data_IF_265593761884
#
_entry.id   IF_265593761884
#
_cell.length_a   1.000
_cell.length_b   1.000
_cell.length_c   1.000
_cell.angle_alpha   90.00
_cell.angle_beta   90.00
_cell.angle_gamma   90.00
#
_symmetry.space_group_name_H-M   'P 1'
#
loop_
_entity.id
_entity.type
_entity.pdbx_description
1 polymer ?
#
# COMPACT_ATOMS: atom_id res chain seq x y z
N UNK A 1 5.73 -1.61 -25.20
CA UNK A 1 6.91 -1.58 -26.35
C UNK A 1 8.34 -2.25 -25.24
N UNK A 2 9.34 -2.99 -26.40
CA UNK A 2 10.04 -3.26 -25.89
C UNK A 2 11.36 -3.34 -26.96
N UNK A 3 12.47 -3.87 -26.88
CA UNK A 3 13.83 -3.83 -27.63
C UNK A 3 13.13 -5.13 -28.31
N UNK A 4 14.46 -5.79 -29.00
CA UNK A 4 14.45 -6.80 -29.90
C UNK A 4 14.90 -7.78 -28.96
N UNK A 5 15.41 -7.49 -27.54
CA UNK A 5 15.91 -8.89 -26.85
C UNK A 5 14.53 -8.66 -26.19
N UNK A 6 13.53 -8.17 -25.88
CA UNK A 6 12.13 -8.25 -25.52
C UNK A 6 12.49 -7.29 -23.65
N UNK A 7 13.80 -6.90 -24.04
CA UNK A 7 13.95 -6.06 -22.82
C UNK A 7 13.40 -4.11 -22.99
N UNK A 8 13.55 -3.50 -21.55
CA UNK A 8 12.58 -2.55 -21.83
C UNK A 8 13.84 -1.11 -22.41
N UNK A 9 12.96 -0.30 -23.45
CA UNK A 9 13.30 0.79 -24.01
C UNK A 9 13.38 2.01 -22.64
N UNK A 10 14.67 2.53 -22.34
CA UNK A 10 15.61 3.35 -22.07
C UNK A 10 15.19 4.66 -22.47
N UNK A 11 15.05 5.72 -22.08
CA UNK A 11 14.91 7.07 -21.92
C UNK A 11 16.01 7.80 -22.78
N UNK A 12 16.87 7.18 -22.61
CA UNK A 12 17.97 7.49 -24.00
C UNK A 12 18.24 6.79 -25.17
N UNK A 13 17.14 5.92 -25.30
CA UNK A 13 17.11 5.09 -26.50
C UNK A 13 16.20 6.14 -27.01
N UNK A 14 15.09 6.87 -26.50
CA UNK A 14 14.31 7.92 -27.28
C UNK A 14 14.58 9.25 -27.69
N UNK A 15 15.90 9.80 -27.23
CA UNK A 15 16.60 10.75 -27.42
C UNK A 15 17.86 10.54 -28.12
N UNK A 16 17.93 12.07 -28.81
CA UNK A 16 19.70 11.88 -30.04
C UNK A 16 20.29 12.38 -28.58
N UNK A 17 21.48 12.06 -28.44
CA UNK A 17 22.50 12.51 -27.78
C UNK A 17 23.71 13.27 -28.20
N UNK A 18 22.72 14.12 -29.12
CA UNK A 18 24.26 15.28 -29.93
C UNK A 18 23.93 16.50 -28.75
N UNK A 19 25.32 17.32 -28.47
CA UNK A 19 25.17 18.65 -28.10
C UNK A 19 24.94 19.37 -29.43
N UNK A 20 23.67 19.94 -29.80
CA UNK A 20 23.04 20.91 -30.47
C UNK A 20 22.60 21.55 -29.77
N UNK A 21 23.48 23.07 -30.08
CA UNK A 21 22.67 24.20 -29.06
C UNK A 21 21.94 24.74 -29.92
N UNK A 22 20.88 24.04 -30.51
CA UNK A 22 19.57 24.44 -31.08
C UNK A 22 18.10 24.11 -30.45
N UNK A 23 17.57 25.26 -30.50
CA UNK A 23 15.82 25.37 -29.14
C UNK A 23 15.20 24.60 -29.87
N UNK A 24 14.77 23.42 -30.32
CA UNK A 24 13.87 22.74 -30.83
C UNK A 24 14.00 21.38 -30.11
N UNK A 25 13.30 21.21 -29.28
CA UNK A 25 13.08 19.64 -28.75
C UNK A 25 12.19 18.64 -29.18
N UNK A 26 12.24 19.28 -30.80
CA UNK A 26 11.14 17.82 -31.58
C UNK A 26 12.40 17.59 -32.55
N UNK A 27 13.52 18.11 -32.50
CA UNK A 27 14.93 17.41 -33.97
C UNK A 27 15.71 16.21 -32.33
N UNK A 28 15.12 16.71 -31.48
CA UNK A 28 16.01 14.99 -30.67
C UNK A 28 15.47 14.13 -30.38
N UNK A 29 14.43 13.54 -31.12
CA UNK A 29 13.20 12.57 -30.74
C UNK A 29 13.50 11.58 -32.02
N UNK A 30 13.99 10.19 -31.61
CA UNK A 30 14.23 9.28 -32.12
C UNK A 30 13.32 8.45 -33.16
N UNK A 31 13.98 7.82 -34.37
CA UNK A 31 12.94 7.11 -35.00
C UNK A 31 11.46 6.18 -34.34
N UNK A 32 12.45 5.02 -32.88
CA UNK A 32 11.93 4.95 -31.86
C UNK A 32 11.06 5.54 -30.83
N UNK A 33 11.25 6.83 -30.95
CA UNK A 33 9.93 7.71 -30.08
C UNK A 33 8.77 8.00 -30.76
N UNK A 34 9.16 8.12 -32.16
CA UNK A 34 8.29 8.41 -33.12
C UNK A 34 7.43 7.01 -33.74
N UNK A 35 7.80 5.89 -33.64
CA UNK A 35 7.25 4.62 -33.96
C UNK A 35 6.35 4.83 -32.83
N UNK A 36 6.64 4.79 -31.40
CA UNK A 36 5.78 4.35 -30.28
C UNK A 36 5.03 5.65 -29.92
N UNK A 37 4.87 6.99 -30.31
CA UNK A 37 4.03 7.93 -30.20
C UNK A 37 2.98 7.49 -31.48
N UNK A 38 3.06 7.37 -32.77
CA UNK A 38 2.60 6.68 -34.10
C UNK A 38 1.50 5.78 -33.78
N UNK A 39 1.92 4.82 -32.90
CA UNK A 39 1.47 3.62 -32.47
C UNK A 39 0.12 4.02 -31.91
N UNK A 40 0.69 4.93 -30.15
CA UNK A 40 -0.54 5.25 -29.13
C UNK A 40 -1.12 5.90 -29.97
N UNK A 41 -1.00 7.31 -30.76
CA UNK A 41 -2.27 7.71 -31.55
C UNK A 41 -3.02 7.37 -32.91
N UNK A 42 -2.28 6.36 -33.27
CA UNK A 42 -2.94 5.70 -34.26
C UNK A 42 -3.53 4.34 -34.14
N UNK A 43 -3.03 4.12 -32.78
CA UNK A 43 -3.75 2.53 -32.37
C UNK A 43 -2.82 1.35 -33.26
N UNK A 44 -3.39 0.32 -33.12
CA UNK A 44 -3.04 -0.92 -33.41
C UNK A 44 -3.95 -1.91 -34.39
N UNK A 45 -3.85 -2.38 -35.46
CA UNK A 45 -4.70 -3.13 -36.46
C UNK A 45 -4.53 -4.67 -35.70
N UNK A 46 -5.28 -5.52 -34.95
CA UNK A 46 -5.22 -6.67 -34.93
C UNK A 46 -6.20 -7.54 -35.78
N UNK A 47 -6.23 -8.58 -36.32
CA UNK A 47 -7.39 -8.64 -37.62
C UNK A 47 -8.32 -7.90 -37.53
N UNK A 48 -9.90 -8.04 -37.75
CA UNK A 48 -10.77 -6.99 -38.11
C UNK A 48 -11.02 -5.91 -36.90
N UNK A 49 -10.03 -6.17 -35.69
CA UNK A 49 -10.20 -5.03 -34.82
C UNK A 49 -9.06 -4.22 -34.74
N UNK A 50 -9.36 -2.72 -34.02
CA UNK A 50 -8.48 -1.97 -33.99
C UNK A 50 -8.32 -1.13 -32.53
N UNK A 51 -7.72 -1.58 -32.01
CA UNK A 51 -7.05 -1.37 -30.40
C UNK A 51 -6.45 0.34 -30.15
N UNK A 52 -7.51 1.39 -29.47
CA UNK A 52 -6.80 2.47 -29.34
C UNK A 52 -6.00 3.00 -28.32
N UNK A 53 -5.54 3.56 -27.56
CA UNK A 53 -5.03 3.90 -26.59
C UNK A 53 -6.15 4.77 -25.51
N UNK A 54 -6.27 3.69 -24.44
CA UNK A 54 -7.53 3.63 -23.30
C UNK A 54 -6.88 4.71 -22.00
N UNK A 55 -5.60 4.20 -21.75
CA UNK A 55 -5.13 4.68 -20.45
C UNK A 55 -3.57 4.12 -19.98
N UNK A 56 -3.24 4.56 -18.98
CA UNK A 56 -2.53 3.67 -18.21
C UNK A 56 -1.88 3.74 -16.43
N UNK A 57 -1.74 3.51 -15.66
CA UNK A 57 -1.63 3.18 -14.64
C UNK A 57 0.00 3.44 -14.44
N UNK A 58 0.39 4.01 -12.60
CA UNK A 58 1.90 3.74 -12.56
C UNK A 58 2.63 2.71 -12.94
N UNK A 59 2.12 1.64 -12.80
CA UNK A 59 2.60 0.34 -12.27
C UNK A 59 2.80 -0.23 -14.09
N UNK A 60 1.74 0.00 -14.77
CA UNK A 60 2.11 -0.33 -16.52
C UNK A 60 3.23 0.53 -16.88
N UNK A 61 3.52 2.09 -16.89
CA UNK A 61 4.31 3.06 -16.97
C UNK A 61 5.43 2.06 -16.44
N UNK A 62 5.52 1.45 -15.50
CA UNK A 62 7.00 0.88 -15.09
C UNK A 62 7.15 0.20 -15.75
N UNK A 63 6.17 -1.21 -16.24
CA UNK A 63 5.99 -1.96 -16.98
C UNK A 63 6.38 -1.80 -18.43
N UNK A 64 6.03 -0.58 -19.36
CA UNK A 64 6.44 -0.12 -20.28
C UNK A 64 5.28 -0.96 -21.31
N UNK A 65 3.75 -0.96 -20.61
CA UNK A 65 2.67 -1.73 -21.47
C UNK A 65 1.73 -0.33 -20.86
N UNK A 66 0.76 -0.15 -21.75
CA UNK A 66 -0.83 0.77 -21.62
C UNK A 66 -1.49 -0.26 -21.94
N UNK A 67 -2.89 0.28 -21.62
CA UNK A 67 -4.26 -0.22 -21.88
C UNK A 67 -5.03 0.38 -23.44
N UNK A 68 -4.99 -0.80 -24.51
CA UNK A 68 -5.54 -0.15 -25.32
C UNK A 68 -7.01 -1.09 -25.71
N UNK A 69 -8.10 -0.21 -26.03
CA UNK A 69 -9.89 -1.18 -26.30
C UNK A 69 -9.68 -1.07 -28.14
N UNK A 70 -10.24 -2.29 -28.13
CA UNK A 70 -11.09 -2.12 -29.19
C UNK A 70 -12.40 -1.60 -29.27
N UNK A 71 -12.34 -0.61 -29.82
CA UNK A 71 -13.66 0.28 -30.55
C UNK A 71 -14.34 -0.59 -31.00
N UNK A 72 -15.62 -0.14 -30.35
CA UNK A 72 -17.24 -0.75 -31.26
C UNK A 72 -17.71 0.03 -31.55
N UNK A 73 -19.03 -0.27 -32.34
CA UNK A 73 -20.17 0.62 -32.57
C UNK A 73 -20.58 1.30 -31.46
N UNK A 74 -20.58 0.64 -30.52
CA UNK A 74 -21.60 1.01 -29.42
C UNK A 74 -20.81 1.92 -28.29
N UNK A 75 -19.77 1.61 -28.28
CA UNK A 75 -18.37 1.60 -27.43
C UNK A 75 -17.05 2.23 -27.93
N UNK A 76 -16.36 3.26 -27.82
CA UNK A 76 -15.32 3.70 -27.70
C UNK A 76 -14.35 3.86 -26.91
N UNK A 77 -13.29 3.74 -27.04
CA UNK A 77 -12.25 4.41 -25.85
C UNK A 77 -12.66 5.52 -25.24
N UNK A 78 -12.94 6.77 -26.08
CA UNK A 78 -13.61 7.71 -25.23
C UNK A 78 -14.64 7.72 -24.84
N UNK A 79 -15.55 6.85 -24.83
CA UNK A 79 -17.13 6.38 -23.99
C UNK A 79 -16.38 5.58 -22.75
N UNK A 80 -15.75 5.38 -22.61
CA UNK A 80 -15.24 4.51 -21.54
C UNK A 80 -14.62 5.63 -20.39
N UNK A 81 -13.66 6.51 -21.03
CA UNK A 81 -13.04 7.63 -20.33
C UNK A 81 -14.27 8.49 -19.89
N UNK A 82 -15.07 9.06 -20.69
CA UNK A 82 -15.83 9.65 -20.19
C UNK A 82 -16.88 9.24 -19.16
N UNK A 83 -17.29 7.84 -19.00
CA UNK A 83 -17.87 7.10 -17.94
C UNK A 83 -17.16 7.09 -16.54
N UNK A 84 -15.46 7.11 -16.84
CA UNK A 84 -15.00 7.00 -15.64
C UNK A 84 -14.91 7.88 -14.60
N UNK A 85 -15.25 9.00 -15.27
CA UNK A 85 -15.60 10.53 -13.93
C UNK A 85 -15.31 12.02 -15.07
N UNK A 86 -15.29 13.00 -14.25
CA UNK A 86 -15.33 14.30 -14.65
C UNK A 86 -13.62 14.38 -14.47
N UNK A 87 -12.41 14.91 -15.46
CA UNK A 87 -11.54 15.04 -15.00
C UNK A 87 -11.26 16.57 -15.80
N UNK A 88 -11.85 17.53 -16.06
CA UNK A 88 -12.13 18.60 -16.59
C UNK A 88 -11.31 19.38 -16.19
N UNK A 89 -11.91 19.53 -14.32
CA UNK A 89 -10.77 19.99 -13.55
C UNK A 89 -9.46 20.08 -12.84
N UNK A 90 -8.75 18.89 -13.80
CA UNK A 90 -7.32 18.92 -13.99
C UNK A 90 -6.89 19.46 -14.30
N UNK A 91 -5.47 20.23 -14.35
CA UNK A 91 -4.63 21.06 -15.54
C UNK A 91 -3.82 20.57 -15.45
N UNK A 92 -3.39 19.51 -14.58
CA UNK A 92 -1.68 18.93 -14.77
C UNK A 92 -1.68 17.32 -15.48
N UNK A 93 -1.27 17.48 -16.52
CA UNK A 93 -0.92 16.35 -17.45
C UNK A 93 -1.12 14.85 -16.56
N UNK A 94 -0.08 15.26 -15.93
CA UNK A 94 0.65 13.83 -15.17
C UNK A 94 0.01 13.75 -13.96
N UNK A 95 -0.97 14.26 -13.39
CA UNK A 95 -1.93 14.07 -12.53
C UNK A 95 -3.17 13.44 -13.01
N UNK A 96 -3.81 14.31 -13.98
CA UNK A 96 -4.67 13.90 -15.14
C UNK A 96 -4.85 11.50 -15.32
N UNK A 97 -3.39 11.43 -15.90
CA UNK A 97 -3.10 10.47 -16.57
C UNK A 97 -3.08 9.47 -15.35
N UNK A 98 -2.43 10.06 -13.75
CA UNK A 98 -2.91 8.97 -12.84
C UNK A 98 -4.16 9.46 -12.19
N UNK A 99 -5.25 10.22 -12.35
CA UNK A 99 -6.88 9.84 -11.87
C UNK A 99 -7.17 8.76 -12.90
N UNK A 100 -7.02 9.33 -13.81
CA UNK A 100 -7.72 8.04 -15.13
C UNK A 100 -7.17 6.70 -14.92
N UNK A 101 -5.92 6.07 -14.24
CA UNK A 101 -5.12 5.42 -14.44
C UNK A 101 -5.83 4.84 -12.99
N UNK A 102 -6.29 5.25 -12.46
CA UNK A 102 -7.16 4.70 -10.95
C UNK A 102 -8.45 3.76 -11.23
N UNK A 103 -9.21 3.80 -12.87
CA UNK A 103 -10.55 3.05 -12.92
C UNK A 103 -9.95 1.48 -13.22
N UNK A 104 -8.48 1.40 -13.02
CA UNK A 104 -7.70 0.17 -13.69
C UNK A 104 -6.76 -1.10 -12.51
N UNK A 105 -7.02 -0.18 -11.22
CA UNK A 105 -6.59 -0.68 -10.16
C UNK A 105 -7.49 -2.06 -10.22
N UNK A 106 -6.17 -3.06 -9.75
CA UNK A 106 -6.99 -4.53 -9.15
C UNK A 106 -7.91 -4.09 -8.23
N UNK A 107 -9.37 -4.66 -7.76
CA UNK A 107 -9.99 -4.12 -6.69
C UNK A 107 -11.42 -5.73 -6.54
N UNK A 108 -11.72 -6.11 -5.41
CA UNK A 108 -13.09 -6.38 -5.30
C UNK A 108 -14.48 -5.27 -5.30
N UNK A 109 -14.94 -5.38 -6.34
CA UNK A 109 -16.46 -4.49 -6.21
C UNK A 109 -17.16 -5.35 -4.89
N UNK A 110 -17.74 -4.35 -3.99
CA UNK A 110 -18.68 -4.63 -2.93
C UNK A 110 -20.16 -4.47 -3.10
N UNK A 111 -20.14 -3.32 -2.56
CA UNK A 111 -21.51 -2.43 -2.59
C UNK A 111 -21.94 -1.56 -3.66
N UNK A 112 -23.14 -1.07 -3.55
CA UNK A 112 -23.52 0.39 -4.32
C UNK A 112 -23.60 0.76 -3.21
N UNK A 113 -22.99 2.52 -2.73
CA UNK A 113 -23.36 2.97 -1.78
C UNK A 113 -23.89 4.54 -2.10
N UNK A 114 -24.86 4.88 -1.90
CA UNK A 114 -25.71 6.04 -2.53
C UNK A 114 -25.09 7.21 -1.98
N UNK A 115 -25.66 8.08 -2.25
CA UNK A 115 -24.99 9.36 -1.60
C UNK A 115 -25.81 9.98 -0.19
N UNK A 116 -26.88 9.28 -0.46
CA UNK A 116 -27.46 9.49 1.30
C UNK A 116 -27.57 8.86 2.14
N UNK A 117 -26.15 7.67 1.82
CA UNK A 117 -25.76 6.57 2.89
C UNK A 117 -24.22 7.09 3.19
N UNK A 118 -23.61 8.08 2.69
CA UNK A 118 -22.51 8.93 2.37
C UNK A 118 -22.42 10.46 3.32
N UNK A 119 -21.45 10.35 4.35
CA UNK A 119 -21.86 11.71 4.92
C UNK A 119 -20.12 12.08 4.48
N UNK A 120 -20.09 13.60 4.29
CA UNK A 120 -18.96 14.23 3.84
C UNK A 120 -18.61 14.77 5.51
N UNK A 121 -17.35 14.50 6.20
CA UNK A 121 -16.90 15.33 7.41
C UNK A 121 -15.74 16.19 6.84
N UNK A 122 -15.55 16.79 7.63
CA UNK A 122 -14.44 18.23 6.99
C UNK A 122 -12.53 17.45 7.49
N UNK A 123 -12.03 17.81 6.70
CA UNK A 123 -10.59 17.30 7.13
C UNK A 123 -10.46 17.94 8.53
N UNK A 124 -9.36 17.14 8.72
CA UNK A 124 -8.57 17.46 10.44
C UNK A 124 -7.49 18.05 9.91
N UNK A 125 -7.71 19.55 9.98
CA UNK A 125 -6.12 20.19 10.09
C UNK A 125 -5.84 21.27 10.66
N UNK A 126 -4.48 21.34 11.08
CA UNK A 126 -3.99 22.30 11.77
C UNK A 126 -2.99 23.38 11.15
N UNK A 127 -3.31 24.41 11.18
CA UNK A 127 -2.27 25.85 10.95
C UNK A 127 -1.10 25.38 11.75
N UNK A 128 -0.15 25.84 11.70
CA UNK A 128 1.10 25.93 12.59
C UNK A 128 2.64 27.14 11.59
N UNK A 129 2.62 28.05 12.59
CA UNK A 129 3.70 28.80 11.72
C UNK A 129 3.53 29.52 10.18
N UNK A 130 2.01 29.27 9.94
CA UNK A 130 1.93 29.76 8.34
C UNK A 130 1.62 28.11 7.63
N UNK A 131 2.08 26.93 7.93
CA UNK A 131 1.88 25.95 7.58
C UNK A 131 0.83 25.09 7.77
N UNK A 132 0.31 24.32 6.90
CA UNK A 132 -1.17 24.33 6.81
C UNK A 132 -1.03 22.29 6.50
N UNK A 133 -1.60 21.65 7.86
CA UNK A 133 -1.40 20.09 7.52
C UNK A 133 -2.73 19.23 7.81
N UNK A 134 -2.91 18.90 7.21
CA UNK A 134 -4.09 17.49 7.17
C UNK A 134 -3.46 16.38 7.60
N UNK A 135 -3.87 16.22 8.96
CA UNK A 135 -3.74 15.19 9.84
C UNK A 135 -4.65 13.82 9.20
N UNK A 136 -5.82 14.23 8.35
CA UNK A 136 -6.80 13.28 7.77
C UNK A 136 -6.23 12.67 6.24
N UNK A 137 -5.63 12.92 5.87
CA UNK A 137 -5.04 12.72 4.59
C UNK A 137 -5.52 11.23 3.77
N UNK A 138 -6.75 11.75 3.10
CA UNK A 138 -6.99 10.42 2.60
C UNK A 138 -7.68 9.31 3.38
N UNK A 139 -8.07 9.71 4.31
CA UNK A 139 -8.78 8.55 5.62
C UNK A 139 -10.00 9.18 5.69
N UNK A 140 -11.02 8.39 5.77
CA UNK A 140 -12.16 8.23 6.05
C UNK A 140 -12.97 7.26 7.15
N UNK A 141 -14.31 7.36 7.28
CA UNK A 141 -14.58 6.08 8.31
C UNK A 141 -15.92 5.17 7.79
N UNK A 142 -15.71 4.14 8.16
CA UNK A 142 -16.52 2.82 7.75
C UNK A 142 -17.16 2.37 8.80
N UNK A 143 -18.69 2.03 8.55
CA UNK A 143 -19.87 2.10 10.21
C UNK A 143 -19.49 0.54 10.48
N UNK A 144 -19.27 0.29 11.49
CA UNK A 144 -19.23 -1.70 12.15
C UNK A 144 -20.11 -3.08 11.14
N UNK A 145 -21.52 -1.87 11.09
CA UNK A 145 -22.29 -3.06 10.48
C UNK A 145 -21.74 -3.17 8.88
N UNK A 146 -21.85 -2.24 8.04
CA UNK A 146 -21.41 -1.98 6.88
C UNK A 146 -19.99 -2.79 6.22
N UNK A 147 -18.67 -2.66 7.13
CA UNK A 147 -17.74 -3.24 7.27
C UNK A 147 -18.04 -4.39 7.57
N UNK A 148 -18.65 -5.35 8.06
CA UNK A 148 -18.99 -6.53 8.28
C UNK A 148 -19.56 -7.35 7.08
N UNK A 149 -20.81 -6.48 6.14
CA UNK A 149 -21.26 -6.79 5.04
C UNK A 149 -19.80 -6.55 4.29
N UNK A 150 -19.14 -5.65 4.03
CA UNK A 150 -18.22 -5.44 3.16
C UNK A 150 -16.97 -6.80 3.34
N UNK A 151 -16.52 -6.85 4.62
CA UNK A 151 -15.70 -8.08 4.75
C UNK A 151 -16.14 -9.52 4.27
N UNK A 152 -17.15 -10.25 4.55
CA UNK A 152 -17.99 -11.24 4.09
C UNK A 152 -17.96 -11.20 2.56
N UNK A 153 -18.39 -10.20 1.74
CA UNK A 153 -18.26 -9.86 0.31
C UNK A 153 -17.48 -9.83 -0.23
N UNK A 154 -16.66 -9.81 0.74
CA UNK A 154 -14.54 -9.89 0.52
C UNK A 154 -14.09 -11.41 0.81
N UNK A 155 -15.46 -12.35 0.94
CA UNK A 155 -14.79 -13.81 1.57
C UNK A 155 -13.81 -13.95 2.93
N UNK A 156 -14.33 -12.47 3.74
CA UNK A 156 -13.38 -12.67 5.02
C UNK A 156 -14.53 -13.81 6.05
N UNK A 157 -14.09 -14.22 7.28
CA UNK A 157 -14.46 -14.50 8.09
C UNK A 157 -14.82 -13.78 9.28
N UNK A 158 -13.91 -12.77 9.33
CA UNK A 158 -13.66 -12.10 10.60
C UNK A 158 -13.36 -10.58 9.96
N UNK A 159 -14.21 -9.08 10.62
CA UNK A 159 -14.15 -8.06 9.83
C UNK A 159 -12.86 -7.60 10.04
N UNK A 160 -12.11 -7.04 9.22
CA UNK A 160 -10.93 -5.96 9.26
C UNK A 160 -11.29 -4.82 9.89
N UNK A 161 -10.46 -4.17 10.48
CA UNK A 161 -10.69 -2.68 11.14
C UNK A 161 -10.27 -1.40 9.98
N UNK A 162 -9.58 -1.63 8.92
CA UNK A 162 -9.61 -1.08 7.88
C UNK A 162 -9.42 -1.34 6.53
N UNK A 163 -9.99 -1.08 5.65
CA UNK A 163 -10.11 -1.16 4.17
C UNK A 163 -9.33 0.09 3.21
N UNK A 164 -9.09 -0.26 2.05
CA UNK A 164 -8.48 0.55 0.91
C UNK A 164 -9.22 0.39 -0.30
N UNK A 165 -9.55 1.53 0.22
CA UNK A 165 -11.36 1.91 -1.17
C UNK A 165 -11.31 3.06 -2.28
N UNK A 166 -11.74 2.47 -3.13
CA UNK A 166 -12.24 3.61 -4.75
C UNK A 166 -13.77 3.78 -4.44
N UNK A 167 -14.33 4.53 -4.32
CA UNK A 167 -15.62 5.02 -4.66
C UNK A 167 -16.21 6.42 -5.24
N UNK A 168 -16.59 6.41 -6.47
CA UNK A 168 -17.18 7.88 -6.95
C UNK A 168 -15.83 8.93 -7.18
N UNK A 169 -14.32 8.59 -7.46
CA UNK A 169 -13.61 9.24 -7.74
C UNK A 169 -13.28 9.73 -6.49
N UNK A 170 -13.18 8.94 -5.06
CA UNK A 170 -12.63 8.86 -3.81
C UNK A 170 -11.90 8.08 -3.85
N UNK A 171 -10.47 8.35 -3.40
CA UNK A 171 -9.73 7.39 -2.85
C UNK A 171 -8.72 7.25 -1.56
N UNK A 172 -9.25 6.46 -1.01
CA UNK A 172 -8.34 6.59 0.45
C UNK A 172 -8.52 4.89 1.10
N UNK A 173 -7.98 4.81 2.42
CA UNK A 173 -8.60 4.26 3.60
C UNK A 173 -9.88 4.62 4.40
N UNK A 174 -10.93 3.52 4.66
CA UNK A 174 -11.79 3.81 5.56
C UNK A 174 -12.25 2.94 6.91
N UNK A 175 -11.60 3.51 7.90
CA UNK A 175 -11.18 2.54 9.15
C UNK A 175 -12.54 2.08 9.72
N UNK A 176 -12.98 1.33 10.86
CA UNK A 176 -14.26 0.87 11.42
C UNK A 176 -14.34 2.41 12.54
N UNK A 177 -15.07 3.05 12.73
CA UNK A 177 -16.10 3.46 13.27
C UNK A 177 -17.27 3.20 14.39
N UNK A 178 -17.21 2.31 15.15
CA UNK A 178 -18.42 1.80 16.05
C UNK A 178 -19.29 2.74 16.32
N UNK A 179 -18.84 4.33 16.06
CA UNK A 179 -20.13 5.31 16.34
C UNK A 179 -21.06 5.68 14.88
N UNK A 180 -20.12 5.41 13.84
CA UNK A 180 -20.81 6.17 12.44
C UNK A 180 -22.24 5.56 12.38
N UNK A 181 -23.21 5.97 12.30
CA UNK A 181 -24.44 6.19 11.69
C UNK A 181 -24.77 6.09 10.00
N UNK A 182 -23.80 6.30 9.07
CA UNK A 182 -24.06 6.41 7.96
C UNK A 182 -23.18 4.64 7.39
N UNK A 183 -23.18 4.68 6.17
CA UNK A 183 -22.21 3.50 5.42
C UNK A 183 -20.73 3.69 5.91
N UNK A 184 -20.53 5.13 5.04
CA UNK A 184 -19.07 5.73 5.21
C UNK A 184 -19.32 6.99 5.51
N UNK A 185 -18.24 7.66 5.71
CA UNK A 185 -17.91 8.97 6.30
C UNK A 185 -16.55 9.21 5.75
N UNK A 186 -16.64 10.14 3.99
CA UNK A 186 -15.49 10.33 3.26
C UNK A 186 -15.06 12.18 3.76
N UNK A 187 -14.11 12.59 3.21
CA UNK A 187 -13.25 13.25 3.40
C UNK A 187 -12.93 14.08 2.04
N UNK A 188 -12.72 15.46 2.21
CA UNK A 188 -12.44 16.71 1.05
C UNK A 188 -10.69 15.93 0.77
N UNK A 189 -9.92 15.59 1.40
CA UNK A 189 -9.02 15.13 1.01
C UNK A 189 -8.92 13.94 0.39
N UNK A 190 -9.84 12.82 -0.17
CA UNK A 190 -10.05 11.74 -0.34
C UNK A 190 -10.63 11.85 -2.06
N UNK A 191 -11.20 12.85 -2.24
CA UNK A 191 -11.76 13.37 -3.71
C UNK A 191 -10.85 13.58 -4.42
N UNK A 192 -10.40 12.71 -5.70
CA UNK A 192 -9.69 13.17 -6.34
C UNK A 192 -10.38 13.41 -7.95
N UNK A 193 -11.66 13.40 -8.08
CA UNK A 193 -12.33 14.19 -9.38
C UNK A 193 -13.69 13.39 -9.01
N UNK A 194 -14.37 14.19 -9.84
CA UNK A 194 -15.90 13.87 -9.67
C UNK A 194 -16.47 12.54 -10.36
N UNK A 195 -17.31 12.12 -9.83
CA UNK A 195 -18.32 10.70 -10.39
C UNK A 195 -19.65 10.50 -10.32
N UNK A 196 -20.18 9.98 -11.01
CA UNK A 196 -22.01 9.43 -10.19
C UNK A 196 -21.64 8.00 -9.82
N UNK A 197 -20.10 7.15 -10.29
CA UNK A 197 -20.25 5.76 -9.59
C UNK A 197 -20.15 5.35 -8.37
N UNK A 198 -21.33 4.32 -8.04
CA UNK A 198 -21.72 4.36 -6.40
C UNK A 198 -20.67 3.17 -6.04
N UNK A 199 -20.23 2.59 -6.62
CA UNK A 199 -20.29 0.91 -6.67
C UNK A 199 -18.74 1.45 -5.44
N UNK A 200 -17.99 0.46 -4.58
CA UNK A 200 -17.39 0.55 -3.29
C UNK A 200 -16.52 -0.56 -4.06
N UNK A 201 -15.31 -0.35 -4.56
CA UNK A 201 -14.30 -1.01 -4.74
C UNK A 201 -13.15 -1.02 -3.46
N UNK A 202 -13.06 -2.53 -3.02
CA UNK A 202 -11.77 -2.47 -2.02
C UNK A 202 -10.80 -3.57 -2.34
N UNK A 203 -9.84 -2.97 -2.28
CA UNK A 203 -8.33 -2.76 -3.11
C UNK A 203 -7.38 -3.62 -1.74
N UNK A 204 -7.52 -3.32 -1.07
CA UNK A 204 -6.92 -3.91 0.62
C UNK A 204 -7.83 -3.99 1.52
N UNK A 205 -7.15 -4.92 2.51
CA UNK A 205 -7.47 -4.39 4.22
C UNK A 205 -6.66 -4.80 5.41
N UNK A 206 -6.79 -4.05 6.42
CA UNK A 206 -6.01 -4.23 7.44
C UNK A 206 -5.68 -5.95 7.88
N UNK A 207 -4.78 -6.35 7.91
CA UNK A 207 -4.18 -7.85 8.30
C UNK A 207 -2.84 -7.92 8.23
N UNK A 208 -2.36 -9.28 9.17
CA UNK A 208 -1.38 -9.60 9.51
C UNK A 208 -0.46 -9.31 8.24
N UNK A 209 0.85 -8.58 8.63
CA UNK A 209 1.54 -8.37 6.91
C UNK A 209 2.89 -8.78 7.93
N UNK A 210 3.80 -9.40 7.54
CA UNK A 210 5.46 -9.67 8.37
C UNK A 210 6.45 -8.67 8.17
N UNK A 211 7.02 -8.03 8.90
CA UNK A 211 7.72 -6.81 8.87
C UNK A 211 9.34 -7.50 8.72
N UNK A 212 9.82 -7.08 7.09
CA UNK A 212 11.15 -6.94 7.11
C UNK A 212 12.00 -5.74 7.23
N UNK A 213 13.19 -5.80 7.63
CA UNK A 213 14.37 -4.69 7.62
C UNK A 213 15.03 -4.90 6.28
N UNK A 214 15.39 -3.52 5.13
CA UNK A 214 15.89 -3.03 3.99
C UNK A 214 16.95 -2.66 3.67
N UNK A 215 17.47 -2.30 2.78
CA UNK A 215 19.05 -1.59 3.01
C UNK A 215 18.21 -0.31 3.29
N UNK A 216 17.76 0.44 2.98
CA UNK A 216 17.14 1.16 3.57
C UNK A 216 17.53 2.16 4.78
N UNK A 217 16.14 1.19 5.48
CA UNK A 217 15.95 1.28 6.81
C UNK A 217 17.41 0.97 7.56
N UNK A 218 18.05 -0.17 7.23
CA UNK A 218 19.19 -0.46 7.95
C UNK A 218 20.17 0.93 7.94
N UNK A 219 20.38 1.48 6.51
CA UNK A 219 21.14 2.17 6.52
C UNK A 219 20.75 3.46 7.76
N UNK A 220 19.54 4.03 7.35
CA UNK A 220 18.83 5.18 8.50
C UNK A 220 18.95 4.66 9.82
N UNK A 221 18.89 3.63 10.21
CA UNK A 221 18.77 3.12 11.57
C UNK A 221 20.21 2.89 12.10
N UNK A 222 20.87 2.60 11.21
CA UNK A 222 22.65 2.61 11.74
C UNK A 222 22.80 4.26 11.82
N UNK A 223 22.30 4.86 11.00
CA UNK A 223 22.89 6.25 10.97
C UNK A 223 22.37 7.05 12.42
N UNK A 224 21.40 6.57 12.64
CA UNK A 224 19.96 7.12 13.76
C UNK A 224 21.16 6.57 15.02
N UNK A 225 22.55 5.87 15.26
CA UNK A 225 22.94 4.99 16.01
C UNK A 225 22.38 3.47 16.69
N UNK A 226 21.68 3.08 15.99
CA UNK A 226 21.63 1.49 16.04
C UNK A 226 22.70 0.38 16.10
N UNK A 227 23.34 -0.08 16.76
CA UNK A 227 24.86 -0.91 16.32
C UNK A 227 24.79 -1.84 15.21
N UNK A 228 25.62 -1.52 14.37
CA UNK A 228 25.34 -2.73 13.40
C UNK A 228 25.41 -4.14 13.27
N UNK A 229 25.92 -4.74 14.92
CA UNK A 229 26.35 -6.24 15.37
C UNK A 229 24.25 -6.57 15.48
N UNK A 230 23.16 -5.22 15.64
CA UNK A 230 22.01 -5.59 15.91
C UNK A 230 22.04 -6.01 14.78
N UNK A 231 21.81 -5.60 13.26
CA UNK A 231 21.46 -6.42 12.57
C UNK A 231 22.21 -7.42 11.78
N UNK A 232 23.26 -7.62 12.39
CA UNK A 232 23.84 -9.23 11.72
C UNK A 232 23.62 -10.05 12.84
N UNK A 233 22.89 -9.61 14.21
CA UNK A 233 21.93 -10.47 15.04
C UNK A 233 21.33 -10.90 14.28
N UNK A 234 20.00 -10.12 13.87
CA UNK A 234 18.57 -10.32 13.29
C UNK A 234 18.57 -10.60 12.12
N UNK A 235 19.66 -10.74 11.65
CA UNK A 235 20.30 -11.84 10.14
C UNK A 235 20.05 -12.95 10.37
N UNK A 236 21.42 -13.14 11.83
CA UNK A 236 21.26 -14.77 11.72
C UNK A 236 19.84 -15.21 12.34
N UNK A 237 19.04 -14.28 13.05
CA UNK A 237 17.73 -15.06 13.86
C UNK A 237 16.81 -15.31 12.91
N UNK A 238 16.86 -14.47 11.70
CA UNK A 238 16.22 -14.72 10.76
C UNK A 238 16.42 -15.94 10.13
N UNK A 239 17.34 -16.07 9.89
CA UNK A 239 17.98 -17.62 9.01
C UNK A 239 17.94 -18.67 10.04
N UNK A 240 17.65 -18.28 11.27
CA UNK A 240 17.12 -19.60 12.23
C UNK A 240 16.10 -19.96 12.53
N UNK A 241 15.13 -18.93 11.91
CA UNK A 241 14.03 -19.37 11.67
C UNK A 241 13.08 -19.94 10.62
N UNK A 242 14.26 -20.01 9.82
CA UNK A 242 14.05 -21.30 8.39
C UNK A 242 14.69 -22.67 8.66
N UNK A 243 15.50 -22.52 9.49
CA UNK A 243 16.32 -24.45 9.45
C UNK A 243 15.37 -24.94 10.55
N UNK A 244 15.28 -25.96 9.67
CA UNK A 244 14.24 -27.29 10.55
C UNK A 244 12.82 -27.02 9.65
N UNK A 245 12.68 -25.70 9.11
CA UNK A 245 11.19 -25.73 8.67
C UNK A 245 11.21 -27.01 7.19
N UNK A 246 12.15 -27.18 6.80
CA UNK A 246 11.72 -28.63 6.22
C UNK A 246 11.54 -30.25 6.63
N UNK A 247 11.83 -30.39 7.78
CA UNK A 247 12.17 -31.42 8.92
C UNK A 247 10.75 -31.24 9.79
N UNK A 248 10.80 -30.02 10.55
CA UNK A 248 10.14 -30.19 12.05
C UNK A 248 8.62 -29.34 11.31
N UNK A 249 7.56 -30.47 11.42
CA UNK A 249 6.10 -29.83 11.57
C UNK A 249 5.86 -28.53 11.95
N UNK A 250 5.99 -28.54 13.10
CA UNK A 250 5.55 -27.54 13.95
C UNK A 250 6.59 -25.84 14.03
N UNK A 251 7.81 -25.80 13.47
CA UNK A 251 8.33 -25.22 12.90
C UNK A 251 7.86 -24.38 11.09
N UNK A 252 7.39 -25.91 10.50
CA UNK A 252 7.01 -25.69 9.21
C UNK A 252 5.53 -24.45 9.01
N UNK A 253 4.93 -25.31 10.19
CA UNK A 253 3.66 -24.04 10.81
C UNK A 253 3.65 -22.90 10.98
N UNK A 254 5.10 -22.92 12.24
CA UNK A 254 5.25 -21.10 12.42
C UNK A 254 5.87 -20.45 11.57
N UNK A 255 6.31 -21.13 10.20
CA UNK A 255 7.01 -20.33 9.61
C UNK A 255 6.06 -19.73 8.20
N UNK A 256 4.93 -20.64 8.19
CA UNK A 256 3.32 -20.37 7.44
C UNK A 256 2.52 -19.08 7.96
N UNK A 257 2.75 -19.43 9.31
CA UNK A 257 1.80 -18.29 10.40
C UNK A 257 2.25 -17.04 10.06
N UNK A 258 3.44 -16.76 9.85
CA UNK A 258 4.18 -15.67 10.25
C UNK A 258 5.34 -15.09 9.16
N UNK A 259 5.89 -16.08 8.44
CA UNK A 259 7.52 -15.92 7.41
C UNK A 259 6.70 -15.67 6.18
N UNK A 260 6.48 -16.92 5.58
CA UNK A 260 5.69 -17.10 4.19
C UNK A 260 4.25 -16.23 4.24
N UNK A 261 4.52 -15.87 3.03
CA UNK A 261 2.86 -15.08 2.21
C UNK A 261 2.60 -15.84 0.52
N UNK A 262 1.08 -15.71 1.06
CA UNK A 262 1.03 -16.35 -0.61
C UNK A 262 -0.39 -17.36 -0.83
N UNK A 263 -0.86 -17.64 -1.37
CA UNK A 263 -2.26 -18.56 -1.59
C UNK A 263 -2.08 -20.17 -0.88
N UNK A 264 -1.21 -20.18 -1.33
CA UNK A 264 -0.76 -21.91 -1.31
C UNK A 264 -0.66 -21.52 0.36
N UNK A 265 -0.40 -21.07 1.29
CA UNK A 265 -0.07 -20.68 2.60
C UNK A 265 -0.58 -21.68 3.32
N UNK A 266 -2.56 -21.62 3.45
CA UNK A 266 -3.71 -22.52 3.90
C UNK A 266 -3.23 -23.61 3.61
N UNK A 267 -3.82 -24.03 2.50
CA UNK A 267 -3.23 -25.59 1.75
C UNK A 267 -2.34 -26.44 2.67
N UNK A 268 -1.10 -25.62 2.51
CA UNK A 268 0.20 -26.28 3.30
C UNK A 268 -0.28 -26.41 5.09
N UNK A 269 -0.50 -25.45 5.79
CA UNK A 269 -0.80 -25.72 6.83
C UNK A 269 -2.49 -26.47 7.36
N UNK A 270 -3.02 -26.71 6.46
CA UNK A 270 -4.04 -28.21 6.42
C UNK A 270 -3.28 -29.19 6.21
N UNK A 271 -2.37 -29.35 5.27
CA UNK A 271 -1.80 -30.47 5.43
C UNK A 271 -1.06 -30.87 7.08
N UNK A 272 -0.01 -30.11 7.34
CA UNK A 272 0.46 -30.16 8.56
C UNK A 272 -0.46 -30.83 9.94
N UNK A 273 -1.68 -29.88 9.82
CA UNK A 273 -2.72 -30.11 10.73
C UNK A 273 -3.14 -31.73 10.37
N UNK A 274 -3.54 -32.09 9.19
CA UNK A 274 -3.43 -33.73 8.58
C UNK A 274 -2.67 -34.44 9.35
N UNK A 275 -1.08 -34.32 9.66
CA UNK A 275 -0.44 -34.97 10.12
C UNK A 275 0.87 -35.30 8.92
N UNK A 276 0.65 -34.73 7.49
CA UNK A 276 1.46 -34.63 6.73
C UNK A 276 3.05 -34.40 7.19
N UNK A 277 4.37 -34.89 7.14
CA UNK A 277 5.50 -34.21 7.43
C UNK A 277 6.04 -33.68 6.09
N UNK A 278 6.82 -32.69 6.48
CA UNK A 278 7.68 -31.76 5.58
C UNK A 278 8.74 -32.60 4.85
N UNK A 279 9.35 -33.88 5.76
CA UNK A 279 10.43 -34.92 5.24
C UNK A 279 9.77 -35.64 4.50
N UNK A 280 8.66 -36.05 4.41
CA UNK A 280 8.12 -37.25 3.80
C UNK A 280 6.80 -37.09 2.85
N UNK A 281 6.25 -35.99 2.83
CA UNK A 281 5.46 -35.12 1.49
C UNK A 281 6.01 -34.89 1.00
N UNK A 282 6.02 -35.36 -0.71
CA UNK A 282 6.95 -34.54 -1.93
C UNK A 282 6.48 -33.36 -2.01
N UNK A 283 5.24 -32.58 -1.97
CA UNK A 283 4.10 -31.63 -2.20
C UNK A 283 4.57 -30.57 -1.36
N UNK A 284 4.40 -31.25 0.16
CA UNK A 284 4.83 -29.88 1.14
C UNK A 284 6.39 -29.89 1.37
N UNK A 285 7.13 -30.82 1.19
CA UNK A 285 8.34 -30.82 0.74
C UNK A 285 9.04 -29.54 -0.11
N UNK A 286 8.59 -30.03 -1.36
CA UNK A 286 8.90 -29.21 -2.54
C UNK A 286 8.56 -27.26 -2.46
N UNK A 287 7.09 -27.47 -1.58
CA UNK A 287 6.79 -26.17 -1.31
C UNK A 287 7.61 -25.17 -0.53
N UNK A 288 7.65 -26.09 0.47
CA UNK A 288 8.31 -25.23 1.51
C UNK A 288 10.25 -24.96 1.50
N UNK A 289 10.43 -25.87 0.20
CA UNK A 289 11.93 -25.88 -0.20
C UNK A 289 11.63 -24.28 -1.16
N UNK A 290 10.77 -24.40 -1.71
CA UNK A 290 10.93 -23.47 -2.47
C UNK A 290 10.26 -22.00 -1.64
N UNK A 291 9.44 -21.92 -0.93
CA UNK A 291 9.63 -20.37 0.24
C UNK A 291 10.73 -20.29 1.14
N UNK A 292 11.57 -21.68 1.43
CA UNK A 292 12.76 -21.11 1.74
C UNK A 292 13.84 -20.52 1.13
N UNK A 293 13.98 -20.90 -0.48
CA UNK A 293 14.67 -20.62 -1.13
C UNK A 293 14.39 -19.35 -1.59
N UNK A 294 13.18 -18.66 -1.79
CA UNK A 294 12.90 -17.69 -2.02
C UNK A 294 12.95 -16.37 -0.89
N UNK A 295 12.97 -17.12 0.27
CA UNK A 295 13.21 -16.00 1.45
C UNK A 295 14.69 -15.64 1.66
N UNK A 296 15.37 -16.71 1.31
CA UNK A 296 16.96 -17.11 1.54
C UNK A 296 17.54 -15.94 0.25
N UNK A 297 16.70 -16.44 -1.28
CA UNK A 297 17.48 -15.09 -2.08
C UNK A 297 16.85 -13.80 -1.94
N UNK A 298 15.40 -13.40 -1.27
CA UNK A 298 15.44 -11.90 -0.82
C UNK A 298 16.10 -11.38 0.51
N UNK A 299 16.61 -12.15 1.11
CA UNK A 299 18.00 -11.88 2.14
C UNK A 299 19.29 -11.64 1.67
N UNK A 300 19.84 -12.61 0.79
CA UNK A 300 21.04 -12.73 -0.56
C UNK A 300 20.79 -11.09 -1.14
N UNK A 301 19.94 -11.13 -1.95
CA UNK A 301 19.77 -9.65 -3.23
C UNK A 301 19.00 -8.61 -2.52
N UNK A 302 18.54 -8.37 -1.26
CA UNK A 302 17.84 -7.52 -1.16
C UNK A 302 17.87 -6.91 0.61
N UNK A 303 18.49 -7.87 1.53
CA UNK A 303 19.01 -7.57 2.60
C UNK A 303 17.54 -7.79 3.35
N UNK A 304 16.68 -8.59 2.50
CA UNK A 304 15.11 -8.48 3.60
C UNK A 304 15.24 -9.48 4.93
N UNK A 305 15.62 -8.77 5.97
CA UNK A 305 15.72 -9.25 7.26
C UNK A 305 14.51 -9.58 7.92
N UNK A 306 13.87 -10.67 7.80
CA UNK A 306 12.63 -10.87 8.88
C UNK A 306 12.45 -10.02 10.69
N UNK A 307 11.62 -9.15 11.10
CA UNK A 307 11.33 -8.85 11.98
C UNK A 307 10.53 -9.41 13.05
N UNK A 308 10.75 -10.04 14.00
CA UNK A 308 9.39 -11.07 14.57
C UNK A 308 8.41 -10.12 15.40
N UNK A 309 9.51 -8.74 16.13
CA UNK A 309 8.61 -8.15 16.93
C UNK A 309 8.37 -6.46 16.29
N UNK A 310 7.86 -6.84 15.24
CA UNK A 310 7.21 -6.01 14.47
C UNK A 310 6.25 -6.56 13.21
N UNK A 311 5.41 -5.67 13.01
CA UNK A 311 4.64 -5.61 11.25
C UNK A 311 4.85 -4.00 10.70
N UNK A 312 4.15 -4.98 9.32
CA UNK A 312 4.05 -3.74 8.53
C UNK A 312 2.18 -3.65 8.39
N UNK A 313 2.21 -2.43 8.82
CA UNK A 313 0.82 -1.94 8.65
C UNK A 313 -0.01 -0.93 8.20
N UNK A 314 -0.94 -0.66 7.95
CA UNK A 314 -1.87 0.28 7.51
C UNK A 314 -1.92 1.35 8.44
N UNK A 315 -1.85 2.22 7.79
CA UNK A 315 -2.11 3.99 8.79
C UNK A 315 -3.50 3.97 8.58
N UNK A 316 -3.73 4.57 10.04
CA UNK A 316 -5.42 5.05 10.27
C UNK A 316 -5.04 6.00 11.21
N UNK A 317 -6.15 6.57 11.55
CA UNK A 317 -6.05 8.32 12.58
C UNK A 317 -6.89 7.94 13.58
N UNK A 318 -7.09 8.14 14.75
CA UNK A 318 -7.38 8.45 15.99
C UNK A 318 -8.35 9.17 15.95
N UNK A 319 -9.76 8.53 15.52
CA UNK A 319 -10.94 9.80 15.18
C UNK A 319 -11.52 9.92 16.70
N UNK A 320 -11.15 9.26 17.72
CA UNK A 320 -11.29 9.35 19.50
C UNK A 320 -10.78 11.27 19.56
N UNK A 321 -9.67 11.15 19.43
CA UNK A 321 -8.82 12.18 20.13
C UNK A 321 -8.25 11.90 21.12
N UNK A 322 -7.89 10.40 21.58
CA UNK A 322 -7.51 10.55 22.89
C UNK A 322 -5.87 10.52 22.75
N UNK A 323 -5.32 9.58 21.51
CA UNK A 323 -3.50 10.19 21.30
C UNK A 323 -3.01 11.61 21.45
N UNK A 324 -2.32 11.69 21.85
CA UNK A 324 -1.35 12.75 21.99
C UNK A 324 0.04 12.96 20.84
N UNK A 325 0.29 14.00 20.78
CA UNK A 325 1.29 13.93 19.75
C UNK A 325 2.94 13.52 19.85
N UNK A 326 3.38 11.97 19.44
CA UNK A 326 4.43 11.45 19.74
C UNK A 326 3.81 9.76 20.29
N UNK A 327 2.33 9.69 20.50
CA UNK A 327 1.82 8.66 20.26
C UNK A 327 1.24 8.10 19.23
N UNK A 328 1.57 6.32 19.31
CA UNK A 328 0.55 6.00 18.82
C UNK A 328 -0.39 5.08 18.97
N UNK A 329 -1.49 3.83 18.85
CA UNK A 329 -2.13 2.71 19.16
C UNK A 329 -1.54 1.85 18.03
N UNK A 330 -1.69 0.60 18.63
CA UNK A 330 -1.07 -0.75 18.15
C UNK A 330 -1.12 -1.78 18.65
N UNK A 331 -2.15 -2.74 17.74
CA UNK A 331 -2.98 -3.55 18.43
C UNK A 331 -2.80 -4.95 17.53
N UNK A 332 -2.26 -5.97 17.79
CA UNK A 332 -1.81 -7.12 16.59
C UNK A 332 -3.30 -8.43 17.19
N UNK A 333 -3.32 -8.97 15.80
CA UNK A 333 -3.90 -10.15 15.97
C UNK A 333 -2.87 -11.51 16.12
N UNK A 334 -2.99 -11.77 17.55
CA UNK A 334 -2.56 -13.00 17.49
C UNK A 334 -2.68 -14.20 16.46
N UNK A 335 -2.03 -14.76 15.43
CA UNK A 335 -1.47 -15.83 14.76
C UNK A 335 -1.46 -17.34 15.85
N UNK A 336 -1.82 -17.63 17.01
CA UNK A 336 -2.32 -18.59 17.28
C UNK A 336 -2.00 -19.69 16.80
N UNK A 337 -0.55 -21.02 17.00
CA UNK A 337 -0.49 -22.20 16.84
C UNK A 337 -1.84 -23.03 17.21
N UNK A 338 -2.99 -23.64 17.12
CA UNK A 338 -3.98 -23.80 16.83
C UNK A 338 -3.86 -25.33 17.48
N UNK A 339 -3.06 -25.45 18.47
CA UNK A 339 -3.13 -26.89 19.15
C UNK A 339 -4.45 -27.28 19.41
N UNK A 340 -5.27 -28.22 18.56
CA UNK A 340 -6.00 -28.31 18.41
C UNK A 340 -7.62 -28.37 19.40
N UNK A 341 -8.42 -27.87 19.45
CA UNK A 341 -10.11 -29.02 19.62
C UNK A 341 -11.31 -27.76 19.09
N UNK A 342 -12.17 -27.99 18.34
CA UNK A 342 -12.87 -27.39 18.01
C UNK A 342 -13.88 -26.42 19.43
N UNK A 343 -13.87 -25.36 19.00
CA UNK A 343 -14.82 -24.05 19.81
C UNK A 343 -15.02 -22.93 19.16
N UNK A 344 -16.16 -22.99 18.60
CA UNK A 344 -17.13 -22.01 17.91
C UNK A 344 -17.52 -21.22 18.89
N UNK A 345 -16.76 -20.39 19.79
CA UNK A 345 -16.93 -19.28 20.43
C UNK A 345 -16.31 -17.97 20.06
N UNK A 346 -16.78 -17.17 19.75
CA UNK A 346 -16.47 -15.65 19.24
C UNK A 346 -16.18 -14.75 20.35
N UNK A 347 -14.84 -14.89 20.90
CA UNK A 347 -14.52 -14.43 21.73
C UNK A 347 -12.71 -13.64 21.19
N UNK A 348 -12.70 -12.59 22.02
CA UNK A 348 -11.68 -11.74 21.64
C UNK A 348 -10.33 -11.57 22.17
N UNK A 349 -10.16 -12.92 22.62
CA UNK A 349 -9.02 -13.09 23.60
C UNK A 349 -7.15 -13.30 22.83
N UNK A 350 -7.46 -13.31 21.72
CA UNK A 350 -6.42 -13.63 21.06
C UNK A 350 -5.77 -12.07 20.25
N UNK A 351 -5.71 -10.82 21.14
CA UNK A 351 -5.18 -9.86 20.31
C UNK A 351 -4.23 -9.31 21.24
N UNK A 352 -3.11 -8.80 21.40
CA UNK A 352 -2.09 -7.93 22.00
C UNK A 352 -1.90 -6.61 21.64
N UNK A 353 -1.88 -6.14 23.10
CA UNK A 353 -1.85 -4.39 22.54
C UNK A 353 -0.10 -4.27 22.84
N UNK A 354 0.55 -3.28 21.90
CA UNK A 354 1.98 -3.02 21.98
C UNK A 354 2.17 -1.79 22.67
N UNK A 355 2.64 -1.60 24.40
CA UNK A 355 2.75 -1.00 25.05
C UNK A 355 4.49 -0.67 25.18
N UNK A 356 4.68 1.21 24.78
CA UNK A 356 5.87 1.48 25.53
C UNK A 356 6.91 1.54 23.83
N UNK A 357 8.30 2.01 23.54
CA UNK A 357 8.96 2.51 22.23
C UNK A 357 8.69 1.27 21.21
N UNK A 358 8.32 2.64 20.49
CA UNK A 358 8.45 1.99 18.61
C UNK A 358 9.12 2.86 17.85
N UNK A 359 9.95 1.90 16.39
CA UNK A 359 10.02 2.76 15.78
C UNK A 359 9.02 2.39 14.36
N UNK A 360 8.61 3.86 13.67
CA UNK A 360 7.35 3.77 12.77
C UNK A 360 8.75 4.70 11.32
N UNK A 361 7.83 3.94 10.39
CA UNK A 361 8.63 4.41 9.08
C UNK A 361 7.90 4.08 8.22
N UNK A 362 8.39 4.73 6.97
CA UNK A 362 7.55 4.26 5.74
C UNK A 362 8.56 4.28 4.24
N UNK A 363 8.29 3.39 3.81
CA UNK A 363 9.30 2.94 2.39
C UNK A 363 8.47 3.19 1.02
N UNK A 364 9.71 3.97 0.39
CA UNK A 364 10.85 4.20 1.00
C UNK A 364 11.27 5.14 1.64
N UNK A 365 12.27 4.98 2.53
CA UNK A 365 12.71 6.12 3.26
C UNK A 365 14.19 6.46 3.18
N UNK A 366 14.42 7.96 2.83
CA UNK A 366 15.44 8.15 2.47
C UNK A 366 16.55 9.26 3.12
N UNK A 367 15.87 9.80 4.52
CA UNK A 367 15.90 11.23 5.10
C UNK A 367 16.44 10.04 6.58
N UNK A 368 17.01 10.76 7.36
CA UNK A 368 17.27 10.33 8.93
C UNK A 368 15.98 10.51 9.70
N UNK A 369 15.68 11.60 9.34
CA UNK A 369 14.22 12.15 9.84
C UNK A 369 13.12 11.31 9.64
N UNK A 370 12.93 10.34 8.50
CA UNK A 370 12.01 9.50 8.42
C UNK A 370 11.54 8.59 9.03
N UNK A 371 12.71 8.55 9.83
CA UNK A 371 12.37 7.07 10.94
C UNK A 371 11.76 8.20 12.20
N UNK A 372 10.81 7.46 12.98
CA UNK A 372 9.93 8.21 14.07
C UNK A 372 10.52 7.09 15.54
N UNK A 373 10.91 7.56 15.94
CA UNK A 373 11.07 6.79 17.34
C UNK A 373 9.35 7.42 18.51
N UNK A 374 8.48 6.64 18.49
CA UNK A 374 7.32 7.06 19.13
C UNK A 374 6.94 6.00 20.02
N UNK A 375 5.94 6.13 20.89
CA UNK A 375 5.21 5.07 22.50
C UNK A 375 4.07 4.85 21.35
N UNK A 376 4.09 3.56 21.41
CA UNK A 376 2.78 3.13 21.55
C UNK A 376 2.17 3.43 23.17
N UNK A 377 0.68 3.60 22.91
CA UNK A 377 0.13 3.64 24.19
C UNK A 377 -1.07 2.46 24.23
N UNK A 378 -1.80 1.97 25.25
CA UNK A 378 -2.37 1.42 25.14
C UNK A 378 -4.10 2.20 25.73
N UNK A 379 -4.74 2.20 24.41
CA UNK A 379 -6.21 2.94 24.43
C UNK A 379 -7.37 2.24 24.42
N UNK A 380 -8.36 2.05 25.67
CA UNK A 380 -8.96 1.05 25.55
C UNK A 380 -10.25 1.46 24.06
N UNK A 381 -10.39 2.99 24.30
CA UNK A 381 -11.21 3.45 23.35
C UNK A 381 -11.42 2.73 21.59
N UNK A 382 -9.88 2.24 21.29
CA UNK A 382 -9.13 1.86 20.02
C UNK A 382 -8.80 0.56 20.13
N UNK A 383 -9.40 -0.31 20.78
CA UNK A 383 -9.40 -1.97 20.85
C UNK A 383 -10.36 -2.35 20.21
N UNK A 384 -10.69 -1.90 19.36
CA UNK A 384 -11.80 -2.17 17.80
C UNK A 384 -10.70 -2.12 16.92
N UNK A 385 -9.69 -1.46 16.63
CA UNK A 385 -8.08 -1.31 15.74
C UNK A 385 -7.24 -2.52 15.55
N UNK A 386 -6.93 -3.38 14.56
CA UNK A 386 -6.06 -4.30 14.94
C UNK A 386 -5.87 -4.44 13.69
N UNK A 387 -4.15 -4.98 13.61
CA UNK A 387 -3.43 -4.89 12.41
C UNK A 387 -3.23 -3.62 11.77
N UNK A 388 -3.55 -2.38 12.64
CA UNK A 388 -2.84 -1.11 11.47
C UNK A 388 -2.53 -0.26 13.03
N UNK A 389 -1.77 0.83 12.44
CA UNK A 389 -1.12 1.62 13.40
C UNK A 389 -1.64 3.07 13.43
N UNK A 390 -2.35 3.08 14.17
CA UNK A 390 -3.45 3.79 14.35
C UNK A 390 -2.30 5.93 15.01
N UNK A 391 -2.72 6.80 13.91
CA UNK A 391 -1.88 8.17 14.53
C UNK A 391 -3.01 9.08 14.95
N UNK A 392 -2.51 10.34 15.80
CA UNK A 392 -3.19 10.91 16.87
C UNK A 392 -3.62 12.26 15.63
N UNK A 393 -4.81 12.81 15.57
CA UNK A 393 -4.80 13.62 15.15
C UNK A 393 -4.61 15.47 15.69
N UNK A 394 -3.71 14.98 16.37
CA UNK A 394 -2.91 15.75 17.30
C UNK A 394 -1.84 16.83 16.79
N UNK A 395 -1.17 17.32 17.29
CA UNK A 395 -0.02 17.90 17.04
C UNK A 395 0.69 19.05 16.04
N UNK A 396 1.98 18.85 16.08
CA UNK A 396 2.62 19.96 14.91
C UNK A 396 2.77 19.85 13.75
N UNK A 397 2.62 18.03 13.35
CA UNK A 397 2.82 17.36 11.79
C UNK A 397 2.58 16.11 11.90
N UNK A 398 1.28 15.76 10.86
CA UNK A 398 0.73 14.36 10.97
C UNK A 398 1.93 13.44 10.92
N UNK A 399 2.40 12.31 11.77
CA UNK A 399 3.13 11.52 11.87
C UNK A 399 3.31 10.88 10.62
N UNK A 400 2.21 10.59 9.66
CA UNK A 400 2.28 9.80 8.47
C UNK A 400 3.80 10.84 7.45
N UNK A 401 3.38 12.02 7.66
CA UNK A 401 4.07 13.27 6.74
C UNK A 401 5.77 13.69 7.36
N UNK A 402 5.63 12.65 8.08
CA UNK A 402 7.23 13.25 8.88
C UNK A 402 7.52 11.54 8.47
N UNK A 403 7.20 10.67 7.72
CA UNK A 403 7.42 9.32 7.69
C UNK A 403 7.75 9.42 6.00
N UNK A 404 8.53 10.19 5.22
CA UNK A 404 8.52 10.22 3.96
C UNK A 404 7.77 10.94 3.14
N UNK A 405 6.74 12.09 4.09
CA UNK A 405 5.96 12.61 3.58
C UNK A 405 4.48 11.74 2.91
N UNK A 406 4.59 10.77 3.75
CA UNK A 406 3.04 9.43 4.00
C UNK A 406 1.89 10.44 4.06
N UNK A 407 0.96 9.66 4.02
CA UNK A 407 -0.57 10.26 4.00
C UNK A 407 -1.21 8.84 4.98
N UNK A 408 -2.54 9.02 4.72
CA UNK A 408 -3.36 7.52 5.00
C UNK A 408 -4.22 7.43 4.04
N UNK A 409 -3.84 6.79 2.65
CA UNK A 409 -4.45 6.98 1.71
C UNK A 409 -4.40 5.28 0.79
N UNK A 410 -3.78 4.38 1.99
CA UNK A 410 -2.99 3.28 1.44
C UNK A 410 -1.77 3.23 2.33
N UNK A 411 -1.05 3.67 2.63
CA UNK A 411 0.20 3.32 3.16
C UNK A 411 0.69 2.54 3.90
N UNK A 412 1.51 2.19 3.85
CA UNK A 412 2.05 0.64 4.97
C UNK A 412 3.29 1.23 5.88
N UNK A 413 3.07 1.24 7.21
CA UNK A 413 4.39 1.74 7.76
C UNK A 413 5.19 0.39 8.39
N UNK A 414 6.17 0.01 8.33
CA UNK A 414 6.89 -0.63 9.32
C UNK A 414 6.87 -0.32 10.37
N UNK A 415 6.36 -1.11 11.55
CA UNK A 415 6.06 -0.24 12.88
C UNK A 415 7.23 -1.75 13.66
N UNK A 416 7.80 -1.40 14.63
CA UNK A 416 8.67 -2.42 15.10
C UNK A 416 8.82 -1.91 16.88
N UNK A 417 8.32 -3.09 17.76
CA UNK A 417 8.72 -2.66 19.09
C UNK A 417 9.93 -3.43 19.91
N UNK A 418 10.76 -3.95 18.61
CA UNK A 418 11.69 -4.41 18.86
C UNK A 418 13.36 -3.64 19.61
N UNK A 419 13.33 -3.53 20.63
CA UNK A 419 13.99 -2.26 21.70
C UNK A 419 15.16 -2.79 20.84
N UNK A 420 15.86 -3.53 20.41
CA UNK A 420 17.44 -3.45 19.61
C UNK A 420 17.69 -2.39 18.65
N UNK A 421 15.90 -1.91 17.73
CA UNK A 421 15.90 -1.53 16.25
C UNK A 421 15.49 0.24 17.03
N UNK A 422 14.98 0.51 18.10
CA UNK A 422 14.78 1.80 18.73
C UNK A 422 15.68 2.61 18.36
N UNK A 423 15.99 3.67 17.45
CA UNK A 423 17.23 4.69 17.25
C UNK A 423 17.27 5.68 18.66
N UNK A 424 18.72 5.25 19.46
CA UNK A 424 18.92 6.66 20.44
C UNK A 424 18.77 7.63 19.96
N UNK A 425 18.57 7.99 18.85
CA UNK A 425 18.85 9.75 18.73
C UNK A 425 17.64 9.69 17.40
N UNK A 426 17.10 11.16 17.51
CA UNK A 426 15.84 11.49 16.59
C UNK A 426 16.25 12.78 15.79
N UNK A 427 16.04 12.56 14.56
CA UNK A 427 16.37 13.64 13.55
C UNK A 427 15.08 14.23 13.36
N UNK A 428 14.91 15.64 13.14
CA UNK A 428 13.58 16.66 12.37
C UNK A 428 13.60 15.76 10.84
N UNK A 429 12.43 15.87 10.82
CA UNK A 429 11.65 15.20 9.55
C UNK A 429 11.94 16.45 8.49
N UNK A 430 12.37 15.61 7.09
CA UNK A 430 12.21 16.71 5.78
C UNK A 430 11.08 17.01 5.96
N UNK A 431 11.70 18.35 4.89
CA UNK A 431 10.06 19.17 4.53
C UNK A 431 9.81 18.59 3.31
N UNK A 432 8.66 18.08 3.24
CA UNK A 432 7.99 17.04 1.88
C UNK A 432 6.79 18.03 1.32
N UNK A 433 6.94 19.34 1.34
CA UNK A 433 6.09 20.26 0.99
C UNK A 433 5.85 20.28 -0.82
N UNK A 434 5.34 20.00 -1.39
CA UNK A 434 5.55 19.46 -3.09
C UNK A 434 6.01 20.90 -3.61
N UNK A 435 7.02 21.44 -4.59
CA UNK A 435 6.73 22.19 -5.57
C UNK A 435 5.24 22.29 -6.31
N UNK A 436 5.31 23.95 -6.77
CA UNK A 436 3.52 23.88 -7.03
C UNK A 436 3.88 23.67 -8.59
N UNK A 437 2.72 22.68 -8.88
CA UNK A 437 2.64 22.00 -10.06
C UNK A 437 2.53 22.75 -11.31
N UNK A 438 2.72 22.46 -12.33
CA UNK A 438 2.63 23.06 -13.46
C UNK A 438 1.47 22.75 -14.13
N UNK A 439 0.29 24.06 -14.20
CA UNK A 439 -0.91 23.48 -14.83
C UNK A 439 -0.92 24.38 -15.89
N UNK A 440 -2.03 23.31 -16.92
CA UNK A 440 -2.20 24.35 -18.20
C UNK A 440 -3.41 25.39 -18.32
N UNK A 441 -3.37 26.14 -19.21
CA UNK A 441 -4.31 27.27 -19.04
C UNK A 441 -5.75 26.83 -19.71
N UNK A 442 -5.73 25.28 -20.23
CA UNK A 442 -6.65 24.92 -20.70
C UNK A 442 -6.94 23.17 -20.55
N UNK A 443 -7.87 22.48 -21.05
CA UNK A 443 -8.42 21.16 -20.13
C UNK A 443 -6.93 20.01 -21.09
N UNK A 444 -6.69 19.09 -20.24
CA UNK A 444 -5.50 18.37 -20.78
C UNK A 444 -6.55 17.63 -21.91
N UNK A 445 -5.82 17.33 -22.72
CA UNK A 445 -6.13 16.57 -23.98
C UNK A 445 -5.41 14.91 -24.13
N UNK A 446 -6.19 13.95 -24.35
CA UNK A 446 -5.57 12.74 -25.08
C UNK A 446 -4.06 12.90 -25.61
N UNK A 447 -3.66 14.06 -26.19
CA UNK A 447 -2.28 13.99 -27.34
C UNK A 447 -1.29 14.29 -25.90
N UNK A 448 -1.89 15.10 -24.89
CA UNK A 448 -0.64 15.63 -24.24
C UNK A 448 0.06 14.56 -23.02
N UNK A 449 -1.44 13.13 -23.03
CA UNK A 449 -1.43 12.11 -22.24
C UNK A 449 -0.03 11.29 -22.89
#
# INVERSE_FOLDING_TARGET
FVDEDLSKIRSKDLCLHTKCNTSAEEDRRTRVYKRILSTLRNGIVIGDKKFEFLAFSSSQLREHSVWMFASRSELTAQDIRNWMGDFSNIRNVAKYGARLGQAFSSSRETFNVDGDEIEFIPDVEIKRRGVKYCFSDGIGKISAEFAERVARKCGRSSTPSAFQIRIGGCKGVVAVDPKLSKKLALRESMRKYQSNNTALDVLKWSTYQPCFLNRQLITLLSTLGVPDHVFKRKQRQALKQLEGVLTDPSRAKAALETIFQGEATDVLKDMLLCGYKPDAEPFLSLMLQAYCASKLTELRTRTRIFVSSGRSMMGCLDETGTLEYGQVFVQCSHRVISTGTHSNTSSSEDNFVVDGNVVVARNPCLHPGDIRALTAVNVPALHHMVDCVVFPQKGKRPHPDECSGGDLDGDFYFVSWDSDLIPPRNFRPMNYTPERPIELEHEVTMEEV
#
